data_IF_502862402223
#
_entry.id   IF_502862402223
#
_cell.length_a   1.000
_cell.length_b   1.000
_cell.length_c   1.000
_cell.angle_alpha   90.00
_cell.angle_beta   90.00
_cell.angle_gamma   90.00
#
_symmetry.space_group_name_H-M   'P 1'
#
loop_
_entity.id
_entity.type
_entity.pdbx_description
1 polymer ?
#
# COMPACT_ATOMS: atom_id res chain seq x y z
N UNK A 1 -4.15 -14.89 -4.34
CA UNK A 1 -3.54 -13.85 -3.36
C UNK A 1 -2.46 -12.74 -4.54
N UNK A 2 -1.76 -13.50 -4.57
CA UNK A 2 -0.29 -12.47 -5.23
C UNK A 2 -0.81 -11.64 -6.80
N UNK A 3 -1.65 -12.34 -6.90
CA UNK A 3 -2.85 -11.62 -8.84
C UNK A 3 -3.52 -10.62 -8.29
N UNK A 4 -3.73 -10.79 -7.05
CA UNK A 4 -4.51 -9.43 -6.29
C UNK A 4 -3.88 -8.11 -6.13
N UNK A 5 -2.56 -8.69 -5.81
CA UNK A 5 -1.45 -7.60 -4.91
C UNK A 5 -0.81 -7.50 -6.57
N UNK A 6 -0.80 -8.06 -7.67
CA UNK A 6 -0.37 -7.08 -9.14
C UNK A 6 -1.49 -6.13 -9.18
N UNK A 7 -2.61 -6.45 -9.36
CA UNK A 7 -3.88 -6.13 -9.72
C UNK A 7 -3.99 -4.88 -8.47
N UNK A 8 -3.78 -4.80 -7.52
CA UNK A 8 -3.67 -3.86 -6.72
C UNK A 8 -2.74 -2.55 -6.62
N UNK A 9 -1.37 -3.23 -6.90
CA UNK A 9 -0.11 -2.71 -7.17
C UNK A 9 -0.05 -1.46 -8.73
N UNK A 10 -1.01 -2.25 -9.57
CA UNK A 10 -1.05 -1.28 -10.82
C UNK A 10 -2.24 -0.36 -10.77
N UNK A 11 -3.23 -0.70 -9.70
CA UNK A 11 -4.16 0.29 -9.59
C UNK A 11 -3.79 1.51 -8.93
N UNK A 12 -2.44 1.58 -8.06
CA UNK A 12 -2.70 2.36 -7.06
C UNK A 12 -1.03 3.16 -8.26
N UNK A 13 -0.56 2.66 -8.70
CA UNK A 13 0.88 3.11 -9.61
C UNK A 13 0.22 4.17 -10.76
N UNK A 14 -1.50 3.69 -11.46
CA UNK A 14 -1.92 4.26 -12.25
C UNK A 14 -2.66 6.28 -11.55
N UNK A 15 -2.81 5.51 -10.04
CA UNK A 15 -3.31 6.70 -9.68
C UNK A 15 -1.90 8.11 -9.02
N UNK A 16 -1.09 6.79 -8.26
CA UNK A 16 0.14 8.04 -8.82
C UNK A 16 0.84 8.88 -10.01
N UNK A 17 0.64 8.56 -11.35
CA UNK A 17 0.47 8.79 -12.53
C UNK A 17 -0.32 10.32 -12.63
N UNK A 18 -1.48 10.13 -12.16
CA UNK A 18 -2.55 10.86 -11.69
C UNK A 18 -2.09 11.79 -10.96
N UNK A 19 -1.46 11.68 -9.67
CA UNK A 19 -0.96 12.47 -8.86
C UNK A 19 0.04 13.43 -9.23
N UNK A 20 1.12 13.32 -9.91
CA UNK A 20 2.14 14.08 -10.55
C UNK A 20 1.42 15.13 -11.61
N UNK A 21 -0.27 14.84 -12.17
CA UNK A 21 -0.45 16.24 -13.01
C UNK A 21 -0.99 16.59 -11.22
N UNK A 22 -0.76 18.40 -11.60
CA UNK A 22 -0.83 19.15 -10.70
C UNK A 22 -2.35 19.41 -10.64
N UNK A 23 -3.17 19.27 -11.67
CA UNK A 23 -4.83 19.56 -11.63
C UNK A 23 -5.49 18.40 -10.93
N UNK A 24 -5.02 16.82 -10.90
CA UNK A 24 -5.50 15.87 -10.23
C UNK A 24 -5.32 15.24 -8.96
N UNK A 25 -4.42 15.48 -8.66
CA UNK A 25 -3.42 15.53 -7.61
C UNK A 25 -4.19 15.51 -6.08
N UNK A 26 -5.50 16.52 -6.53
CA UNK A 26 -6.04 16.88 -4.78
C UNK A 26 -7.22 15.72 -5.10
N UNK A 27 -7.53 14.91 -5.55
CA UNK A 27 -8.44 14.09 -5.78
C UNK A 27 -8.04 12.52 -5.04
N UNK A 28 -8.88 12.70 -3.79
CA UNK A 28 -8.50 11.26 -2.57
C UNK A 28 -9.24 10.16 -3.61
N UNK A 29 -10.51 10.11 -3.98
CA UNK A 29 -11.46 9.64 -4.73
C UNK A 29 -10.91 8.10 -5.44
N UNK A 30 -10.25 8.30 -5.95
CA UNK A 30 -9.67 6.62 -6.57
C UNK A 30 -9.04 5.96 -5.28
N UNK A 31 -8.08 6.46 -4.60
CA UNK A 31 -7.55 6.14 -3.76
C UNK A 31 -8.78 5.07 -2.57
N UNK A 32 -9.60 5.88 -2.20
CA UNK A 32 -10.44 5.69 -1.47
C UNK A 32 -11.50 4.65 -1.76
N UNK A 33 -11.60 4.59 -2.98
CA UNK A 33 -12.27 3.46 -4.05
C UNK A 33 -11.03 2.06 -3.46
N UNK A 34 -9.72 1.88 -3.64
CA UNK A 34 -9.11 0.69 -3.46
C UNK A 34 -8.74 0.80 -1.78
N UNK A 35 -9.64 1.26 -1.04
CA UNK A 35 -9.45 1.31 0.57
C UNK A 35 -9.33 -0.68 0.49
N UNK A 36 -10.82 -1.06 0.35
CA UNK A 36 -11.13 -2.24 0.79
C UNK A 36 -10.04 -3.11 0.20
N UNK A 37 -9.33 -3.01 -1.29
CA UNK A 37 -8.41 -3.77 -1.78
C UNK A 37 -7.05 -3.97 -0.76
N UNK A 38 -6.42 -2.63 -0.12
CA UNK A 38 -5.97 -2.40 0.68
C UNK A 38 -6.19 -2.91 2.27
N UNK A 39 -7.33 -2.57 2.55
CA UNK A 39 -7.60 -3.53 3.75
C UNK A 39 -7.47 -5.38 3.79
N UNK A 40 -8.02 -5.92 2.10
CA UNK A 40 -7.97 -6.99 2.30
C UNK A 40 -6.35 -7.85 2.40
N UNK A 41 -5.60 -7.00 1.23
CA UNK A 41 -4.25 -7.10 1.16
C UNK A 41 -3.50 -7.31 2.76
N UNK A 42 -3.64 -5.92 3.26
CA UNK A 42 -3.32 -6.21 4.74
C UNK A 42 -3.52 -7.07 5.47
N UNK A 43 -4.65 -7.58 5.93
CA UNK A 43 -4.67 -8.21 6.80
C UNK A 43 -4.07 -9.77 6.40
N UNK A 44 -4.55 -10.26 4.68
CA UNK A 44 -3.69 -11.27 4.82
C UNK A 44 -2.11 -11.10 4.67
N UNK A 45 -1.74 -9.90 4.38
CA UNK A 45 -0.02 -9.64 4.70
C UNK A 45 0.00 -10.29 6.50
N UNK A 46 -0.35 -9.94 7.47
CA UNK A 46 -0.69 -9.79 9.23
C UNK A 46 -0.91 -11.24 9.32
N UNK A 47 -1.21 -12.11 8.35
CA UNK A 47 -2.03 -13.44 9.18
C UNK A 47 -1.18 -14.48 8.11
N UNK A 48 -0.79 -14.16 7.38
CA UNK A 48 0.22 -15.52 6.67
C UNK A 48 1.82 -15.25 5.95
N UNK A 49 2.05 -13.93 6.60
CA UNK A 49 3.67 -14.05 6.53
C UNK A 49 3.98 -14.57 4.84
N UNK A 50 3.70 -13.92 3.69
CA UNK A 50 3.58 -13.89 2.74
C UNK A 50 5.29 -13.90 1.61
N UNK A 51 6.11 -13.05 2.33
CA UNK A 51 7.32 -13.08 2.04
C UNK A 51 8.32 -14.02 3.81
N UNK A 52 8.01 -15.22 4.11
CA UNK A 52 8.71 -16.15 4.89
C UNK A 52 10.10 -14.83 5.53
N UNK A 53 9.21 -14.14 6.06
CA UNK A 53 10.21 -13.14 7.37
C UNK A 53 10.33 -13.77 8.39
N UNK A 54 11.89 -13.44 8.95
CA UNK A 54 11.84 -14.45 10.24
C UNK A 54 11.30 -13.22 11.40
N UNK A 55 11.02 -14.19 12.77
CA UNK A 55 9.65 -13.45 13.62
C UNK A 55 10.37 -12.07 13.76
N UNK A 56 11.10 -11.91 14.44
CA UNK A 56 11.91 -10.50 14.65
C UNK A 56 11.29 -9.42 13.28
N UNK A 57 11.77 -9.70 12.20
CA UNK A 57 11.96 -8.96 10.67
C UNK A 57 9.69 -8.97 10.46
N UNK A 58 9.35 -10.07 10.72
CA UNK A 58 7.55 -9.96 10.62
C UNK A 58 7.06 -9.11 11.47
N UNK A 59 7.49 -9.22 13.04
CA UNK A 59 6.71 -8.07 14.10
C UNK A 59 7.26 -6.70 13.44
N UNK A 60 8.87 -6.27 13.09
CA UNK A 60 8.70 -4.84 12.78
C UNK A 60 7.86 -4.67 11.71
N UNK A 61 7.91 -5.50 10.63
CA UNK A 61 6.59 -5.71 9.44
C UNK A 61 5.65 -5.21 9.86
N UNK A 62 4.55 -5.77 10.55
CA UNK A 62 3.43 -5.78 11.05
C UNK A 62 3.20 -4.30 11.02
N UNK A 63 4.26 -3.86 12.57
CA UNK A 63 3.89 -2.51 12.86
C UNK A 63 4.24 -1.22 12.09
N UNK A 64 4.94 -1.34 11.50
CA UNK A 64 5.26 -0.37 10.10
C UNK A 64 4.15 -0.74 9.22
N UNK A 65 3.20 -1.73 8.94
CA UNK A 65 1.89 -1.48 7.68
C UNK A 65 1.08 -0.75 8.52
N UNK A 66 0.94 -1.20 10.01
CA UNK A 66 -0.26 -0.07 10.79
C UNK A 66 -0.05 0.88 11.33
N UNK A 67 1.32 1.54 10.91
CA UNK A 67 1.86 2.72 11.34
C UNK A 67 1.15 3.62 9.74
N UNK A 68 1.48 2.73 8.01
CA UNK A 68 1.27 3.48 6.93
C UNK A 68 -0.74 3.24 7.24
N UNK A 69 -1.76 1.75 7.53
CA UNK A 69 -2.94 2.16 7.73
C UNK A 69 -3.30 3.24 8.52
N UNK A 70 -2.69 3.84 9.59
CA UNK A 70 -3.07 4.95 10.71
C UNK A 70 -2.96 6.20 9.78
N UNK A 71 -1.75 6.48 9.08
CA UNK A 71 -1.34 7.75 8.24
C UNK A 71 -2.24 7.29 7.28
N UNK A 72 -3.04 6.86 6.35
CA UNK A 72 -3.67 6.69 5.66
C UNK A 72 -5.45 7.13 6.36
N UNK A 73 -5.46 6.97 7.32
CA UNK A 73 -7.24 7.35 8.03
C UNK A 73 -6.81 8.63 8.20
N UNK A 74 -5.30 9.42 8.99
CA UNK A 74 -5.40 10.24 9.34
C UNK A 74 -5.59 11.82 8.01
N UNK A 75 -4.75 10.87 6.51
CA UNK A 75 -4.84 11.14 5.13
C UNK A 75 -6.50 11.80 4.94
N UNK A 76 -7.09 10.70 5.13
CA UNK A 76 -8.78 10.91 4.65
C UNK A 76 -9.28 11.39 5.93
N UNK A 77 -9.40 11.75 7.38
CA UNK A 77 -10.05 12.54 8.26
C UNK A 77 -9.48 14.03 8.05
N UNK A 78 -8.55 14.20 7.41
CA UNK A 78 -7.84 15.51 7.18
C UNK A 78 -7.94 15.98 6.01
N UNK A 79 -8.08 15.56 5.18
CA UNK A 79 -8.33 15.59 3.70
C UNK A 79 -6.69 16.09 3.45
N UNK A 80 -5.83 15.36 3.63
CA UNK A 80 -4.33 15.71 3.53
C UNK A 80 -3.61 14.10 2.72
N UNK A 81 -3.69 15.46 0.80
CA UNK A 81 -3.13 14.56 -0.28
C UNK A 81 -1.78 14.43 -0.61
N UNK A 82 -0.59 14.73 0.84
CA UNK A 82 0.47 14.74 0.74
C UNK A 82 0.46 13.47 1.22
N UNK A 83 0.18 13.05 2.59
CA UNK A 83 0.72 12.24 3.60
C UNK A 83 -0.35 10.92 2.69
N UNK A 84 -1.79 11.31 2.53
CA UNK A 84 -1.64 10.11 1.69
C UNK A 84 -0.48 9.42 0.24
N UNK A 85 -0.62 10.35 -0.08
CA UNK A 85 0.37 9.82 -1.25
C UNK A 85 1.76 9.76 -0.67
N UNK A 86 2.37 9.90 0.45
CA UNK A 86 3.02 9.13 1.05
C UNK A 86 3.35 7.78 1.49
N UNK A 87 1.66 7.48 2.59
CA UNK A 87 1.82 6.43 3.01
C UNK A 87 1.10 4.88 1.57
N UNK A 88 0.56 5.89 0.30
CA UNK A 88 0.45 4.85 -0.56
C UNK A 88 1.70 4.41 -1.01
N UNK A 89 2.44 5.56 -1.94
CA UNK A 89 3.59 5.48 -2.95
C UNK A 89 4.67 5.03 -2.13
N UNK A 90 5.12 5.31 -1.33
CA UNK A 90 6.67 4.94 0.01
C UNK A 90 6.14 4.31 1.06
N UNK A 91 4.58 3.89 1.27
CA UNK A 91 4.13 2.95 2.61
C UNK A 91 3.46 1.92 1.67
N UNK A 92 2.58 1.23 1.53
CA UNK A 92 1.61 0.32 1.12
C UNK A 92 2.58 -0.06 -0.40
N UNK A 93 2.44 0.72 -1.52
CA UNK A 93 3.26 0.09 -2.53
C UNK A 93 4.59 -0.84 -2.16
N UNK A 94 5.00 -0.72 -1.55
CA UNK A 94 6.64 -1.45 -1.39
C UNK A 94 6.56 -3.00 -1.02
N UNK A 95 5.39 -3.10 0.10
CA UNK A 95 4.84 -4.27 0.47
C UNK A 95 4.04 -5.00 -0.74
N UNK A 96 3.01 -4.37 -1.40
CA UNK A 96 2.61 -5.11 -2.49
C UNK A 96 3.28 -5.75 -3.40
N UNK A 97 4.23 -4.58 -4.12
CA UNK A 97 5.43 -5.12 -4.86
C UNK A 97 6.06 -6.29 -4.85
N UNK A 98 6.66 -6.16 -3.63
CA UNK A 98 7.32 -7.54 -2.70
C UNK A 98 6.57 -8.86 -2.24
N UNK A 99 5.03 -8.80 -2.77
CA UNK A 99 4.00 -10.01 -2.74
C UNK A 99 3.63 -9.94 -4.13
N UNK A 100 3.90 -9.36 -5.06
CA UNK A 100 3.10 -9.53 -6.09
C UNK A 100 4.02 -10.13 -7.33
N UNK A 101 5.73 -10.13 -7.18
CA UNK A 101 6.38 -10.58 -7.55
C UNK A 101 7.14 -11.78 -6.85
N UNK A 102 7.02 -12.08 -6.11
CA UNK A 102 7.05 -13.59 -5.28
C UNK A 102 8.75 -13.81 -5.51
N UNK A 103 9.49 -12.96 -5.21
CA UNK A 103 11.07 -13.09 -5.10
C UNK A 103 11.83 -13.59 -6.59
N UNK A 104 11.25 -13.01 -7.15
CA UNK A 104 11.84 -13.37 -8.92
C UNK A 104 12.80 -11.75 -8.59
N UNK A 105 13.82 -11.63 -8.75
CA UNK A 105 14.76 -10.86 -8.51
C UNK A 105 15.05 -9.61 -7.36
N UNK A 106 15.77 -10.04 -5.97
CA UNK A 106 16.52 -9.42 -5.40
C UNK A 106 17.94 -9.57 -5.97
N UNK A 107 18.03 -9.05 -7.17
CA UNK A 107 19.59 -9.67 -7.06
C UNK A 107 20.62 -8.72 -7.08
#
# INVERSE_FOLDING_TARGET
MQEKCAKLYHALEMIEEDFLDYQNRKNLLPIREQLNNIQEFTLWFLQQNPLELDEQLYVQTKEDILIILKDIVSAIEENDYVLMHDAIVYGIMKYLKACSIGMAEVE
#
